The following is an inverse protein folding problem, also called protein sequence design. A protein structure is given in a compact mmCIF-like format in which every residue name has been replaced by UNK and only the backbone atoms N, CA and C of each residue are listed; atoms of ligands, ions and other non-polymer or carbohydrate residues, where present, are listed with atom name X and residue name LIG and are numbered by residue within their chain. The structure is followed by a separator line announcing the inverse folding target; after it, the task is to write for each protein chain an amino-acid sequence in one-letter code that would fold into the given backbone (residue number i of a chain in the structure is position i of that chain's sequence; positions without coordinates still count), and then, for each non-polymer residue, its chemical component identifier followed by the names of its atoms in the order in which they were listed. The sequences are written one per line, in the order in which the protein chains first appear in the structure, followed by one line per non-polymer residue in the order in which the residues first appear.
data_IF_418234685125
#
_entry.id   IF_418234685125
#
_cell.length_a   1.000
_cell.length_b   1.000
_cell.length_c   1.000
_cell.angle_alpha   90.00
_cell.angle_beta   90.00
_cell.angle_gamma   90.00
#
_symmetry.space_group_name_H-M   'P 1'
#
loop_
_entity.id
_entity.type
_entity.pdbx_description
1 polymer ?
#
# COMPACT_ATOMS: atom_id res chain seq x y z
N UNK A 1 15.01 2.91 18.81
CA UNK A 1 13.69 1.64 19.10
C UNK A 1 13.66 0.87 18.05
N UNK A 2 13.67 -0.54 17.94
CA UNK A 2 13.66 -1.08 17.30
C UNK A 2 12.10 -1.92 16.77
N UNK A 3 12.14 -1.52 15.20
CA UNK A 3 10.76 -1.59 14.45
C UNK A 3 10.38 -2.75 14.29
N UNK A 4 9.65 -3.70 15.35
CA UNK A 4 9.04 -4.99 14.65
C UNK A 4 9.11 -5.21 13.35
N UNK A 5 9.83 -6.40 12.93
CA UNK A 5 9.83 -6.86 11.52
C UNK A 5 7.95 -6.74 10.89
N UNK A 6 6.56 -6.85 11.38
CA UNK A 6 5.48 -6.26 10.96
C UNK A 6 6.18 -5.07 10.22
N UNK A 7 6.56 -3.92 10.83
CA UNK A 7 6.40 -2.62 9.88
C UNK A 7 7.00 -2.89 8.59
N UNK A 8 7.88 -3.47 8.56
CA UNK A 8 8.74 -3.38 6.75
C UNK A 8 7.58 -4.08 6.30
N UNK A 9 6.58 -4.70 6.59
CA UNK A 9 5.58 -5.44 5.76
C UNK A 9 4.23 -4.62 5.65
N UNK A 10 4.03 -3.61 6.08
CA UNK A 10 3.47 -2.58 5.95
C UNK A 10 3.83 -1.52 4.88
N UNK A 11 5.22 -1.29 4.65
CA UNK A 11 5.78 -1.04 3.34
C UNK A 11 5.26 -1.75 2.00
N UNK A 12 5.26 -2.98 2.13
CA UNK A 12 5.13 -4.15 0.84
C UNK A 12 3.61 -3.53 0.64
N UNK A 13 2.86 -3.22 1.47
CA UNK A 13 1.43 -3.12 1.39
C UNK A 13 0.59 -2.88 0.65
N UNK A 14 1.58 -1.35 0.49
CA UNK A 14 0.39 0.06 -0.15
C UNK A 14 1.03 0.45 -1.96
N UNK A 15 1.92 -0.57 -2.18
CA UNK A 15 2.66 -0.49 -3.75
C UNK A 15 1.66 -0.24 -4.70
N UNK A 16 1.34 -1.97 -4.70
CA UNK A 16 0.95 -2.96 -5.85
C UNK A 16 -0.56 -2.64 -6.82
N UNK A 17 -1.32 -1.73 -6.05
CA UNK A 17 -2.55 -1.23 -6.50
C UNK A 17 -2.06 -0.24 -7.48
N UNK A 18 -1.22 0.52 -7.23
CA UNK A 18 -0.29 1.64 -8.20
C UNK A 18 0.17 1.34 -9.73
N UNK A 19 0.65 -0.22 -9.72
CA UNK A 19 1.93 -0.56 -10.49
C UNK A 19 0.84 -1.18 -11.80
N UNK A 20 -0.48 -1.77 -11.72
CA UNK A 20 -1.13 -2.29 -12.20
C UNK A 20 -2.07 -1.21 -13.31
N UNK A 21 -2.14 -0.24 -12.27
CA UNK A 21 -3.23 0.49 -12.90
C UNK A 21 -2.45 2.09 -13.63
N UNK A 22 -1.26 2.65 -12.90
CA UNK A 22 -0.23 3.63 -13.54
C UNK A 22 0.14 3.49 -15.23
N UNK A 23 -0.06 2.74 -15.58
CA UNK A 23 1.20 2.32 -16.59
C UNK A 23 0.08 1.91 -17.87
N UNK A 24 -0.24 2.24 -19.34
CA UNK A 24 -0.26 1.40 -20.44
C UNK A 24 0.20 -0.11 -20.75
N UNK A 25 -0.53 -1.10 -20.73
CA UNK A 25 -0.14 -2.59 -20.95
C UNK A 25 1.41 -2.57 -20.97
N UNK A 26 2.14 -2.89 -20.29
CA UNK A 26 3.32 -3.41 -20.06
C UNK A 26 3.35 -4.86 -19.84
N UNK A 27 3.79 -5.54 -21.13
CA UNK A 27 3.89 -6.81 -20.97
C UNK A 27 4.63 -7.01 -19.57
N UNK A 28 4.12 -8.30 -18.75
CA UNK A 28 5.40 -9.04 -17.94
C UNK A 28 6.92 -9.43 -18.42
N UNK A 29 7.23 -9.42 -17.24
CA UNK A 29 7.43 -9.32 -15.64
C UNK A 29 7.51 -8.22 -15.11
N UNK A 30 6.85 -7.28 -15.00
CA UNK A 30 6.78 -6.21 -14.16
C UNK A 30 7.19 -6.96 -12.84
N UNK A 31 7.90 -7.02 -12.44
CA UNK A 31 8.40 -7.80 -10.89
C UNK A 31 8.89 -6.73 -10.39
N UNK A 32 8.97 -6.70 -9.10
CA UNK A 32 9.57 -5.13 -8.39
C UNK A 32 10.02 -5.81 -7.04
N UNK A 33 11.44 -5.64 -6.64
CA UNK A 33 12.11 -6.24 -5.16
C UNK A 33 11.98 -5.07 -4.34
N UNK A 34 11.36 -5.47 -2.99
CA UNK A 34 11.15 -4.40 -2.36
C UNK A 34 12.98 -4.78 -1.26
N UNK A 35 13.43 -3.12 -0.80
CA UNK A 35 14.39 -3.61 -0.21
C UNK A 35 14.06 -2.75 1.34
N UNK A 36 13.93 -3.22 2.67
CA UNK A 36 13.46 -2.50 3.44
C UNK A 36 14.57 -2.45 4.43
N UNK A 37 14.87 -0.79 4.83
CA UNK A 37 15.43 -0.54 6.12
C UNK A 37 14.73 0.22 6.79
N UNK A 38 14.47 0.03 8.04
CA UNK A 38 13.81 0.25 9.32
C UNK A 38 12.49 1.07 8.80
N UNK A 39 11.97 2.66 8.61
CA UNK A 39 11.18 3.00 8.61
C UNK A 39 11.20 3.92 6.69
N UNK A 40 12.27 3.51 6.23
CA UNK A 40 12.14 3.38 4.63
C UNK A 40 12.31 2.15 4.05
N UNK A 41 11.40 2.43 2.62
CA UNK A 41 11.85 1.48 1.86
C UNK A 41 12.56 1.56 0.41
N UNK A 42 13.25 0.88 -0.20
CA UNK A 42 13.17 1.32 -1.23
C UNK A 42 12.68 -0.14 -2.64
N UNK A 43 11.76 0.44 -3.82
CA UNK A 43 11.44 -0.56 -4.39
C UNK A 43 11.91 -0.60 -6.05
N UNK A 44 12.64 -1.06 -6.52
CA UNK A 44 13.51 -1.83 -7.59
C UNK A 44 12.94 -2.25 -8.38
N UNK A 45 12.60 -1.95 -9.83
CA UNK A 45 12.03 -2.88 -10.73
C UNK A 45 12.92 -3.64 -11.18
N UNK A 46 12.30 -4.60 -12.45
CA UNK A 46 13.32 -6.01 -12.35
C UNK A 46 14.50 -5.48 -12.73
N UNK A 47 14.77 -4.04 -13.85
CA UNK A 47 15.87 -3.92 -14.16
C UNK A 47 17.18 -2.97 -13.44
N UNK A 48 16.84 -3.63 -11.97
CA UNK A 48 17.19 -3.26 -11.06
C UNK A 48 17.63 -1.63 -10.38
N UNK A 49 16.87 -0.82 -11.20
CA UNK A 49 16.71 0.73 -10.76
C UNK A 49 15.56 0.98 -9.58
N UNK A 50 15.80 1.85 -8.95
CA UNK A 50 14.72 2.28 -8.06
C UNK A 50 13.36 3.11 -8.79
N UNK A 51 12.53 1.96 -8.53
CA UNK A 51 11.25 3.16 -9.04
C UNK A 51 10.39 3.68 -8.31
N UNK A 52 10.23 3.03 -7.25
CA UNK A 52 9.30 4.15 -6.24
C UNK A 52 10.47 4.11 -4.52
N UNK A 53 10.02 5.12 -3.87
CA UNK A 53 10.31 5.04 -2.73
C UNK A 53 9.67 4.81 -1.37
N UNK A 54 9.86 4.06 -0.67
CA UNK A 54 8.60 4.21 0.67
C UNK A 54 9.09 4.93 1.82
N UNK A 55 8.33 6.18 2.65
CA UNK A 55 8.67 6.72 3.71
C UNK A 55 7.66 6.23 4.63
N UNK A 56 7.61 5.44 5.76
CA UNK A 56 6.75 6.13 7.01
C UNK A 56 7.27 6.75 7.83
N UNK A 57 6.78 7.73 8.29
CA UNK A 57 6.83 8.90 9.49
C UNK A 57 5.66 8.20 10.77
N UNK A 58 6.88 7.67 11.93
CA UNK A 58 6.16 7.59 12.77
C UNK A 58 6.14 8.40 14.26
N UNK A 59 4.68 9.27 14.58
CA UNK A 59 4.90 10.49 15.51
C UNK A 59 5.45 11.15 14.79
N UNK A 60 5.19 11.87 13.94
CA UNK A 60 5.56 13.35 13.19
C UNK A 60 5.68 14.06 13.70
N UNK A 61 6.21 14.78 14.37
CA UNK A 61 6.85 15.57 15.87
C UNK A 61 5.73 16.74 16.15
N UNK A 62 4.83 17.07 15.42
CA UNK A 62 4.03 18.16 15.13
C UNK A 62 2.60 17.80 15.21
N UNK A 63 1.75 16.38 14.84
CA UNK A 63 0.54 16.15 14.98
C UNK A 63 0.29 14.92 15.62
N UNK A 64 1.39 14.07 15.65
CA UNK A 64 1.30 12.61 16.63
C UNK A 64 0.12 11.67 15.78
N UNK A 65 0.53 11.85 14.36
CA UNK A 65 -0.01 10.80 13.68
C UNK A 65 1.04 10.43 12.74
N UNK A 66 0.29 9.11 12.54
CA UNK A 66 1.34 8.09 11.57
C UNK A 66 1.30 8.39 9.87
N UNK A 67 2.30 8.40 9.79
CA UNK A 67 1.94 8.98 7.97
C UNK A 67 2.77 8.18 7.20
N UNK A 68 2.16 8.21 5.51
CA UNK A 68 3.18 7.09 5.32
C UNK A 68 3.45 7.99 3.58
N UNK A 69 4.53 8.39 3.03
CA UNK A 69 4.71 8.72 1.97
C UNK A 69 4.91 8.04 0.72
N UNK A 70 4.70 8.16 -0.25
CA UNK A 70 5.34 7.11 -1.39
C UNK A 70 5.70 8.31 -2.23
N UNK A 71 7.16 8.28 -2.92
CA UNK A 71 8.10 8.70 -3.70
C UNK A 71 7.90 7.97 -4.95
N UNK A 72 8.25 8.84 -6.44
CA UNK A 72 9.19 7.95 -6.85
C UNK A 72 10.26 7.89 -7.14
N UNK A 73 10.98 7.30 -8.34
CA UNK A 73 12.68 6.72 -7.87
C UNK A 73 13.22 8.27 -8.24
N UNK A 74 13.03 9.48 -8.67
CA UNK A 74 13.56 10.48 -8.38
C UNK A 74 13.42 11.44 -6.79
N UNK A 75 12.70 10.40 -5.92
CA UNK A 75 12.09 10.76 -4.50
C UNK A 75 11.38 12.29 -5.00
N UNK A 76 10.41 12.39 -5.60
CA UNK A 76 9.12 13.12 -5.94
C UNK A 76 8.32 12.96 -5.30
N UNK A 77 7.61 13.33 -4.12
CA UNK A 77 6.12 12.97 -3.53
C UNK A 77 5.54 12.38 -4.51
N UNK A 78 4.54 11.19 -4.73
CA UNK A 78 3.47 11.30 -5.39
C UNK A 78 2.10 11.06 -4.25
N UNK A 79 2.36 10.56 -2.96
CA UNK A 79 1.28 11.24 -2.07
C UNK A 79 1.83 10.84 -1.20
N UNK A 80 0.71 10.93 -0.31
CA UNK A 80 0.90 10.38 1.54
C UNK A 80 -0.57 10.64 1.75
N UNK A 81 -0.22 8.98 3.25
CA UNK A 81 -1.28 8.74 3.64
C UNK A 81 -1.32 9.53 5.06
N UNK A 82 -2.65 9.36 5.91
CA UNK A 82 -2.40 9.58 7.40
C UNK A 82 -3.41 8.65 7.93
N UNK A 83 -2.83 8.55 8.83
CA UNK A 83 -3.79 7.20 10.12
C UNK A 83 -4.47 8.01 10.19
N UNK A 84 -5.69 7.19 10.81
CA UNK A 84 -7.30 7.88 11.78
C UNK A 84 -6.71 7.67 13.38
N UNK A 85 -5.43 6.52 14.08
CA UNK A 85 -4.84 7.02 14.91
C UNK A 85 -3.54 6.30 15.01
N UNK A 86 -2.86 6.28 15.93
CA UNK A 86 -1.28 5.53 15.91
C UNK A 86 -1.49 4.26 15.15
N UNK A 87 -0.77 3.78 14.39
CA UNK A 87 -0.44 2.04 14.40
C UNK A 87 -0.20 1.51 15.56
N UNK A 88 -0.93 0.75 15.47
CA UNK A 88 -1.05 -1.03 15.88
C UNK A 88 -1.09 -2.03 15.55
N UNK A 89 -0.13 -2.99 15.51
CA UNK A 89 0.09 -4.54 14.80
C UNK A 89 -1.57 -5.02 15.49
N UNK A 90 -2.49 -4.70 16.14
CA UNK A 90 -3.45 -5.47 16.75
C UNK A 90 -4.66 -4.46 16.46
N UNK A 91 -4.54 -3.52 15.53
CA UNK A 91 -5.77 -2.49 15.71
C UNK A 91 -6.01 -2.30 14.40
N UNK A 92 -7.20 -2.69 14.22
CA UNK A 92 -7.97 -2.22 13.05
C UNK A 92 -7.30 -0.56 12.54
N UNK A 93 -7.13 0.00 11.61
CA UNK A 93 -6.32 1.11 11.42
C UNK A 93 -6.82 1.73 9.69
N UNK A 94 -7.21 3.02 9.54
CA UNK A 94 -7.79 3.20 8.27
C UNK A 94 -6.56 4.15 7.99
N UNK A 95 -5.77 4.47 6.97
CA UNK A 95 -4.65 5.41 6.34
C UNK A 95 -5.51 6.38 4.84
N UNK A 96 -5.96 7.30 4.96
CA UNK A 96 -6.54 8.27 3.64
C UNK A 96 -5.58 9.47 3.55
N UNK A 97 -5.83 9.58 2.06
CA UNK A 97 -5.14 10.54 1.61
C UNK A 97 -5.86 11.82 2.17
N UNK A 98 -5.41 13.17 2.78
CA UNK A 98 -6.49 13.94 3.19
C UNK A 98 -6.48 14.96 2.11
N UNK A 99 -5.30 15.14 1.15
CA UNK A 99 -4.97 16.44 -0.30
C UNK A 99 -5.39 15.28 -0.46
N UNK A 100 -6.44 16.24 -1.92
CA UNK A 100 -6.66 15.46 -3.32
C UNK A 100 -7.34 16.82 -3.55
N UNK A 101 -7.76 16.19 -5.06
CA UNK A 101 -8.61 16.93 -6.13
C UNK A 101 -10.43 16.56 -5.20
N UNK A 102 -11.54 17.36 -5.32
CA UNK A 102 -13.10 16.95 -4.94
C UNK A 102 -13.72 16.05 -5.89
N UNK A 103 -13.22 14.95 -4.83
CA UNK A 103 -14.63 13.36 -5.37
C UNK A 103 -15.59 13.50 -5.51
N UNK A 104 -16.34 12.92 -6.19
CA UNK A 104 -17.67 12.92 -6.71
C UNK A 104 -18.64 12.21 -5.47
N UNK A 105 -17.68 10.97 -5.09
CA UNK A 105 -18.52 10.30 -4.09
C UNK A 105 -17.98 10.07 -2.67
N UNK A 106 -17.73 11.39 -2.35
CA UNK A 106 -17.21 11.93 -0.70
C UNK A 106 -16.71 10.86 -0.03
N UNK A 107 -16.17 10.19 -0.78
CA UNK A 107 -14.57 9.27 -0.53
C UNK A 107 -13.40 9.48 -0.69
N UNK A 108 -12.22 9.38 0.01
CA UNK A 108 -11.35 10.07 0.00
C UNK A 108 -10.54 9.65 -1.09
N UNK A 109 -9.65 10.41 -1.92
CA UNK A 109 -9.12 9.95 -3.29
C UNK A 109 -8.42 8.36 -3.05
N UNK A 110 -7.50 8.13 -1.73
CA UNK A 110 -7.03 7.12 -1.43
C UNK A 110 -7.45 7.00 -0.31
N UNK A 111 -7.65 5.05 0.36
CA UNK A 111 -8.21 5.04 1.21
C UNK A 111 -7.55 2.94 1.73
N UNK A 112 -6.63 3.09 2.72
CA UNK A 112 -6.10 1.99 2.93
C UNK A 112 -6.19 1.57 4.48
N UNK A 113 -7.24 0.60 4.39
CA UNK A 113 -7.51 -0.30 5.59
C UNK A 113 -6.75 -1.43 6.04
N UNK A 114 -6.48 -1.30 7.34
CA UNK A 114 -5.66 -2.84 7.67
C UNK A 114 -6.63 -3.42 8.89
N UNK A 115 -6.88 -4.62 8.35
CA UNK A 115 -7.67 -5.16 9.18
C UNK A 115 -6.98 -6.55 9.86
N UNK A 116 -6.35 -6.50 11.30
CA UNK A 116 -6.03 -7.48 11.91
C UNK A 116 -6.95 -8.57 12.31
N UNK A 117 -6.86 -10.25 11.74
CA UNK A 117 -7.21 -11.39 12.05
C UNK A 117 -6.65 -11.56 12.31
N UNK A 118 -7.34 -12.06 14.13
CA UNK A 118 -6.23 -13.30 15.35
C UNK A 118 -6.55 -14.79 14.78
N UNK A 119 -7.70 -15.20 13.89
CA UNK A 119 -7.16 -16.54 13.65
C UNK A 119 -7.07 -16.93 12.27
N UNK A 120 -6.78 -15.88 11.07
CA UNK A 120 -6.62 -15.80 9.70
C UNK A 120 -5.65 -14.93 9.30
N UNK A 121 -5.04 -14.77 8.26
CA UNK A 121 -4.57 -14.13 7.24
C UNK A 121 -5.21 -12.74 7.53
N UNK A 122 -4.26 -11.36 8.10
CA UNK A 122 -4.41 -9.93 7.79
C UNK A 122 -5.47 -10.06 6.61
N UNK A 123 -6.09 -8.71 6.50
CA UNK A 123 -6.53 -8.48 5.27
C UNK A 123 -6.32 -6.69 5.37
N UNK A 124 -5.41 -6.49 3.75
CA UNK A 124 -5.68 -5.25 3.76
C UNK A 124 -6.41 -4.85 2.93
N UNK A 125 -7.13 -3.72 3.24
CA UNK A 125 -8.31 -3.25 1.46
C UNK A 125 -7.85 -2.01 0.78
N UNK A 126 -7.69 -1.63 -0.15
CA UNK A 126 -7.16 -0.52 -0.53
C UNK A 126 -7.80 0.01 -1.66
N UNK A 127 -8.16 1.33 -2.03
CA UNK A 127 -8.81 1.42 -2.74
C UNK A 127 -8.80 3.03 -3.41
N UNK A 128 -8.58 3.49 -4.46
CA UNK A 128 -8.46 4.35 -5.11
C UNK A 128 -9.10 4.80 -6.21
N UNK A 129 -9.21 6.48 -6.49
CA UNK A 129 -9.93 6.90 -7.74
C UNK A 129 -8.51 6.84 -8.78
N UNK A 130 -8.71 6.04 -9.65
CA UNK A 130 -7.69 6.14 -11.38
C UNK A 130 -7.91 7.53 -11.61
N UNK A 131 -7.27 7.06 -13.10
CA UNK A 131 -6.84 8.30 -13.91
C UNK A 131 -7.99 8.64 -14.62
N UNK A 132 -8.97 7.61 -14.67
CA UNK A 132 -10.63 7.16 -15.45
C UNK A 132 -11.39 8.22 -14.43
N UNK A 133 -10.94 8.78 -13.01
CA UNK A 133 -11.90 9.03 -12.46
C UNK A 133 -13.20 7.47 -12.14
N UNK A 134 -12.75 5.97 -12.20
CA UNK A 134 -12.92 5.26 -11.46
C UNK A 134 -12.22 4.33 -10.37
N UNK A 135 -13.26 4.19 -9.36
CA UNK A 135 -12.66 4.04 -8.24
C UNK A 135 -12.57 2.35 -8.39
N UNK A 136 -11.14 2.12 -7.99
CA UNK A 136 -10.88 0.39 -7.79
C UNK A 136 -10.71 -0.16 -6.48
N UNK A 137 -10.53 -0.97 -6.48
CA UNK A 137 -10.81 -1.73 -4.88
C UNK A 137 -9.96 -3.19 -5.25
N UNK A 138 -9.47 -3.16 -4.26
CA UNK A 138 -8.22 -4.41 -3.85
C UNK A 138 -7.67 -4.86 -2.37
N UNK A 139 -7.99 -6.41 -2.82
CA UNK A 139 -7.67 -7.29 -1.26
C UNK A 139 -6.32 -7.35 -1.25
N UNK A 140 -5.33 -6.99 -0.05
CA UNK A 140 -4.31 -8.44 -0.28
C UNK A 140 -4.36 -9.23 1.10
N UNK A 141 -4.27 -10.19 1.16
CA UNK A 141 -4.07 -11.60 1.45
C UNK A 141 -3.01 -12.23 2.29
N UNK A 142 -2.52 -11.79 3.23
CA UNK A 142 -1.20 -11.86 3.53
C UNK A 142 -0.81 -13.18 5.10
N UNK A 143 0.11 -14.25 4.66
CA UNK A 143 0.59 -15.12 5.33
C UNK A 143 1.92 -14.32 5.82
N UNK A 144 1.63 -13.93 7.34
CA UNK A 144 2.69 -13.33 7.89
C UNK A 144 3.54 -14.79 8.28
N UNK A 145 3.48 -15.71 8.30
CA UNK A 145 4.07 -16.85 8.63
C UNK A 145 5.27 -17.23 7.41
N UNK A 146 4.97 -17.22 6.42
CA UNK A 146 5.25 -17.79 5.36
C UNK A 146 6.22 -16.38 4.54
N UNK A 147 5.51 -15.48 4.61
CA UNK A 147 6.25 -14.02 4.38
C UNK A 147 5.91 -13.78 3.18
N UNK A 148 4.60 -14.69 2.49
CA UNK A 148 3.61 -14.56 1.10
C UNK A 148 2.46 -13.65 1.45
N UNK A 149 2.11 -13.42 0.18
CA UNK A 149 0.60 -12.60 -0.70
C UNK A 149 0.20 -12.81 -1.57
N UNK A 150 -1.11 -12.36 -1.44
CA UNK A 150 -2.15 -12.49 -2.74
C UNK A 150 -2.58 -10.91 -2.79
N UNK A 151 -2.31 -10.79 -3.73
CA UNK A 151 -3.31 -9.42 -4.07
C UNK A 151 -4.43 -9.42 -5.36
N UNK A 152 -5.89 -9.28 -4.85
CA UNK A 152 -6.57 -9.44 -5.56
C UNK A 152 -7.38 -8.13 -5.84
N UNK A 153 -7.74 -8.06 -7.13
CA UNK A 153 -9.00 -7.02 -7.65
C UNK A 153 -10.06 -7.33 -7.53
N UNK A 154 -11.04 -6.35 -6.86
CA UNK A 154 -12.53 -6.93 -6.05
C UNK A 154 -13.36 -5.95 -7.15
N UNK A 155 -14.20 -6.75 -7.92
CA UNK A 155 -15.14 -6.21 -8.27
C UNK A 155 -16.57 -6.62 -8.18
N UNK A 156 -17.67 -5.71 -8.26
CA UNK A 156 -18.94 -6.05 -7.28
C UNK A 156 -19.80 -7.10 -8.23
N UNK A 157 -20.07 -7.83 -7.58
CA UNK A 157 -20.86 -8.83 -7.92
C UNK A 157 -19.95 -9.94 -9.17
N UNK A 158 -18.85 -10.18 -9.03
CA UNK A 158 -17.84 -10.99 -9.60
C UNK A 158 -16.93 -11.57 -8.86
N UNK A 159 -16.07 -12.87 -9.24
CA UNK A 159 -14.93 -13.49 -8.55
C UNK A 159 -13.73 -12.33 -8.11
N UNK A 160 -13.38 -12.19 -7.17
CA UNK A 160 -12.11 -11.54 -6.89
C UNK A 160 -11.00 -11.81 -7.96
N UNK A 161 -10.51 -11.05 -8.41
CA UNK A 161 -9.21 -11.29 -9.17
C UNK A 161 -7.73 -11.69 -8.99
N UNK A 162 -7.39 -12.22 -9.30
CA UNK A 162 -5.62 -12.21 -8.62
C UNK A 162 -5.08 -11.21 -9.58
N UNK A 163 -4.45 -10.19 -9.37
CA UNK A 163 -3.45 -9.47 -10.19
C UNK A 163 -2.13 -9.33 -9.90
N UNK A 164 -1.79 -9.81 -8.36
CA UNK A 164 -0.44 -9.96 -7.93
C UNK A 164 -0.05 -10.94 -6.78
N UNK A 165 1.59 -11.37 -6.98
CA UNK A 165 1.73 -11.86 -5.85
C UNK A 165 2.93 -11.15 -5.03
N UNK A 166 2.92 -11.81 -3.65
CA UNK A 166 4.22 -11.52 -3.10
C UNK A 166 5.13 -12.33 -2.41
N UNK A 167 6.11 -12.46 -3.02
CA UNK A 167 6.95 -13.60 -2.38
C UNK A 167 8.31 -12.87 -1.85
N UNK A 168 8.88 -14.12 -1.28
CA UNK A 168 10.44 -13.96 -0.10
C UNK A 168 11.02 -14.29 -1.24
#
# INVERSE_FOLDING_TARGET
MKIPSGFTFIALLLFFPFVIYARPKIALPNNYIMKSKDDHSEIFSADGKVAYQYGLELDAPSTGETRITLKDGSTKKLFNLVADHDFCENHKTTFTQRKGPPQKDNLPQREFQFEPKILSANVWRFNFMDNSGSRQYFRLKLNFKEEEGEIHRVVLGQGDELVGKIKR
#
